data_IF_042675864843
#
_entry.id   IF_042675864843
#
_cell.length_a   1.000
_cell.length_b   1.000
_cell.length_c   1.000
_cell.angle_alpha   90.00
_cell.angle_beta   90.00
_cell.angle_gamma   90.00
#
_symmetry.space_group_name_H-M   'P 1'
#
loop_
_entity.id
_entity.type
_entity.pdbx_description
1 polymer ?
#
# COMPACT_ATOMS: atom_id res chain seq x y z
N UNK A 1 -37.78 -0.19 61.16
CA UNK A 1 -37.59 -1.32 60.84
C UNK A 1 -36.05 -1.38 60.00
N UNK A 2 -35.26 -1.63 60.59
CA UNK A 2 -34.96 -3.52 60.44
C UNK A 2 -34.70 -3.91 59.08
N UNK A 3 -33.01 -3.86 58.80
CA UNK A 3 -32.50 -5.04 58.87
C UNK A 3 -32.43 -6.13 58.10
N UNK A 4 -31.59 -6.83 57.60
CA UNK A 4 -30.25 -7.05 57.89
C UNK A 4 -29.44 -8.13 56.38
N UNK A 5 -28.38 -7.77 55.79
CA UNK A 5 -27.24 -7.91 56.33
C UNK A 5 -26.61 -9.43 56.71
N UNK A 6 -25.06 -9.57 56.56
CA UNK A 6 -24.41 -10.59 56.49
C UNK A 6 -23.78 -11.30 54.93
N UNK A 7 -22.60 -10.78 54.57
CA UNK A 7 -21.12 -11.26 54.97
C UNK A 7 -20.64 -12.64 55.57
N UNK A 8 -19.52 -13.13 55.79
CA UNK A 8 -18.21 -12.72 55.99
C UNK A 8 -17.06 -13.39 55.43
N UNK A 9 -15.55 -13.33 55.13
CA UNK A 9 -14.62 -12.63 55.51
C UNK A 9 -13.69 -12.83 54.63
N UNK A 10 -11.89 -12.48 54.26
CA UNK A 10 -11.39 -11.85 54.59
C UNK A 10 -10.36 -12.53 55.21
N UNK A 11 -9.00 -11.67 55.56
CA UNK A 11 -7.80 -11.91 55.73
C UNK A 11 -7.02 -12.26 55.00
N UNK A 12 -5.56 -11.26 54.62
CA UNK A 12 -4.83 -11.15 55.32
C UNK A 12 -3.54 -11.82 56.48
N UNK A 13 -2.69 -11.59 56.63
CA UNK A 13 -1.77 -10.04 56.31
C UNK A 13 0.01 -10.45 56.00
N UNK A 14 0.67 -9.25 56.22
CA UNK A 14 2.28 -8.87 56.20
C UNK A 14 2.99 -9.57 57.62
N UNK A 15 4.30 -9.59 57.58
CA UNK A 15 5.26 -9.13 58.45
C UNK A 15 6.58 -9.23 58.03
N UNK A 16 8.00 -7.93 58.81
CA UNK A 16 9.05 -8.52 58.43
C UNK A 16 9.71 -8.23 59.54
N UNK A 17 10.53 -9.11 59.64
CA UNK A 17 11.97 -8.96 60.70
C UNK A 17 13.31 -9.51 60.27
N UNK A 18 14.56 -9.08 60.75
CA UNK A 18 16.26 -9.09 60.29
C UNK A 18 16.85 -9.58 61.42
N UNK A 19 18.37 -10.14 60.77
CA UNK A 19 19.33 -9.92 61.46
C UNK A 19 19.62 -10.97 62.49
N UNK A 20 21.52 -10.97 63.29
CA UNK A 20 21.90 -11.43 62.07
C UNK A 20 23.29 -12.35 62.81
N UNK A 21 24.36 -12.65 61.97
CA UNK A 21 26.12 -13.27 62.03
C UNK A 21 26.67 -13.05 61.18
N UNK A 22 28.04 -12.97 61.13
CA UNK A 22 29.30 -12.59 62.32
C UNK A 22 30.50 -14.10 61.98
N UNK A 23 31.33 -13.61 61.32
CA UNK A 23 32.98 -14.26 61.08
C UNK A 23 33.84 -13.39 59.83
N UNK A 24 34.84 -13.05 59.98
CA UNK A 24 36.09 -13.26 60.57
C UNK A 24 37.39 -13.80 59.82
N UNK A 25 38.19 -13.40 59.59
CA UNK A 25 39.84 -13.65 59.40
C UNK A 25 39.45 -14.01 57.68
N UNK A 26 40.63 -13.93 56.95
CA UNK A 26 41.73 -13.80 56.79
C UNK A 26 42.27 -13.47 55.15
N UNK A 27 43.69 -12.95 54.60
CA UNK A 27 43.76 -13.08 53.63
C UNK A 27 44.68 -14.43 52.66
N UNK A 28 45.00 -14.05 51.40
CA UNK A 28 46.00 -14.95 50.81
C UNK A 28 45.90 -14.18 49.49
N UNK A 29 47.02 -13.93 48.67
CA UNK A 29 47.37 -13.40 47.50
C UNK A 29 47.80 -14.79 46.72
N UNK A 30 47.16 -14.86 45.62
CA UNK A 30 47.89 -15.59 44.60
C UNK A 30 47.16 -14.97 42.98
N UNK A 31 48.06 -14.43 41.95
CA UNK A 31 47.51 -13.67 40.69
C UNK A 31 48.18 -15.03 39.60
N UNK A 32 46.89 -15.71 38.69
CA UNK A 32 46.96 -15.89 37.52
C UNK A 32 46.08 -15.62 36.30
N UNK A 33 46.42 -14.89 35.49
CA UNK A 33 45.95 -14.74 33.93
C UNK A 33 44.48 -14.60 33.64
N UNK A 34 44.35 -13.75 32.37
CA UNK A 34 43.09 -13.13 31.68
C UNK A 34 41.83 -13.94 31.28
N UNK A 35 40.36 -13.80 32.06
CA UNK A 35 39.39 -14.59 31.10
C UNK A 35 39.25 -13.61 29.78
N UNK A 36 39.37 -13.85 28.67
CA UNK A 36 38.88 -13.51 27.60
C UNK A 36 37.49 -12.70 27.36
N UNK A 37 37.22 -11.45 27.86
CA UNK A 37 36.26 -11.02 27.58
C UNK A 37 36.59 -10.10 26.07
N UNK A 38 36.37 -11.05 24.97
CA UNK A 38 36.19 -10.69 23.61
C UNK A 38 34.66 -9.75 23.47
N UNK A 39 34.93 -8.61 23.26
CA UNK A 39 33.93 -7.39 22.76
C UNK A 39 33.24 -8.34 21.29
N UNK A 40 32.30 -8.84 21.61
CA UNK A 40 31.64 -9.18 20.71
C UNK A 40 31.07 -8.15 19.86
N UNK A 41 31.55 -6.83 19.36
CA UNK A 41 31.01 -6.38 18.47
C UNK A 41 30.35 -6.89 17.25
N UNK A 42 29.63 -7.26 17.85
CA UNK A 42 28.14 -7.60 16.64
C UNK A 42 27.84 -6.89 15.91
N UNK A 43 28.01 -6.38 14.77
CA UNK A 43 27.70 -5.35 14.31
C UNK A 43 26.76 -5.34 13.14
N UNK A 44 25.24 -5.40 13.99
CA UNK A 44 23.57 -5.09 13.56
C UNK A 44 23.84 -4.04 11.82
N UNK A 45 24.82 -4.77 10.93
CA UNK A 45 24.85 -4.60 9.66
C UNK A 45 23.06 -4.15 9.25
N UNK A 46 22.67 -2.63 8.63
CA UNK A 46 21.49 -2.97 8.14
C UNK A 46 21.24 -3.55 7.34
N UNK A 47 20.04 -4.68 7.27
CA UNK A 47 19.89 -5.59 6.23
C UNK A 47 19.44 -4.77 5.31
N UNK A 48 20.07 -4.59 4.30
CA UNK A 48 19.79 -3.52 2.85
C UNK A 48 17.68 -4.01 2.75
N UNK A 49 17.52 -3.24 1.70
CA UNK A 49 16.02 -2.98 1.80
C UNK A 49 15.46 -4.08 1.06
N UNK A 50 14.46 -4.87 1.18
CA UNK A 50 14.10 -6.12 0.58
C UNK A 50 13.40 -6.33 -0.43
N UNK A 51 14.28 -5.22 -1.38
CA UNK A 51 13.41 -5.13 -2.29
C UNK A 51 14.32 -4.16 -3.40
N UNK A 52 14.23 -4.46 -5.03
CA UNK A 52 15.39 -3.57 -5.74
C UNK A 52 14.40 -2.24 -5.90
N UNK A 53 13.43 -2.08 -6.15
CA UNK A 53 12.66 -1.01 -6.56
C UNK A 53 11.32 -0.19 -5.76
N UNK A 54 11.01 0.82 -5.50
CA UNK A 54 9.83 1.58 -5.31
C UNK A 54 8.99 1.36 -6.34
N UNK A 55 7.69 1.20 -6.50
CA UNK A 55 6.94 1.70 -7.27
C UNK A 55 5.45 2.44 -6.56
N UNK A 56 5.58 3.42 -6.76
CA UNK A 56 4.10 4.27 -6.17
C UNK A 56 3.01 4.79 -7.34
N UNK A 57 1.93 4.17 -7.43
CA UNK A 57 0.95 4.07 -7.90
C UNK A 57 0.11 5.54 -7.46
N UNK A 58 -0.13 6.83 -8.47
CA UNK A 58 -0.72 8.00 -7.87
C UNK A 58 -1.88 7.59 -9.04
N UNK A 59 -3.29 7.29 -7.70
CA UNK A 59 -4.66 6.41 -8.16
C UNK A 59 -5.31 7.81 -8.65
N UNK A 60 -5.32 9.05 -9.31
CA UNK A 60 -5.89 9.75 -9.36
C UNK A 60 -7.29 9.83 -10.01
N UNK A 61 -8.92 11.01 -9.56
CA UNK A 61 -9.72 11.19 -9.61
C UNK A 61 -10.37 10.75 -11.46
N UNK A 62 -9.42 11.83 -12.22
CA UNK A 62 -9.42 12.03 -13.58
C UNK A 62 -8.40 11.42 -14.69
N UNK A 63 -7.19 10.93 -13.79
CA UNK A 63 -6.07 10.59 -14.12
C UNK A 63 -4.94 9.68 -13.34
N UNK A 64 -4.69 8.90 -13.57
CA UNK A 64 -3.60 8.01 -12.63
C UNK A 64 -2.70 7.59 -13.47
N UNK A 65 -1.14 7.56 -12.70
CA UNK A 65 -0.24 6.95 -13.47
C UNK A 65 0.53 6.30 -12.02
N UNK A 66 1.80 5.75 -12.32
CA UNK A 66 3.14 5.47 -11.54
C UNK A 66 4.48 6.24 -11.69
N UNK A 67 5.43 6.58 -11.04
CA UNK A 67 6.62 6.44 -10.83
C UNK A 67 6.96 5.32 -10.02
N UNK A 68 8.87 5.27 -10.42
CA UNK A 68 9.14 3.95 -9.25
C UNK A 68 11.12 5.07 -9.38
N UNK A 69 11.26 4.39 -8.31
CA UNK A 69 13.07 4.19 -8.13
C UNK A 69 13.97 3.07 -7.80
N UNK A 70 15.13 2.56 -8.30
CA UNK A 70 15.71 1.72 -7.68
C UNK A 70 16.26 1.72 -6.64
N UNK A 71 16.07 1.12 -5.46
CA UNK A 71 16.45 1.43 -4.15
C UNK A 71 18.19 1.54 -3.67
N UNK A 72 19.04 1.44 -5.23
CA UNK A 72 20.44 1.65 -5.18
C UNK A 72 20.56 3.05 -5.94
N UNK A 73 19.54 4.01 -6.28
CA UNK A 73 19.72 5.27 -7.34
C UNK A 73 18.17 5.47 -6.73
N UNK A 74 17.72 6.02 -5.53
CA UNK A 74 16.77 6.85 -4.99
C UNK A 74 16.38 7.98 -5.89
N UNK A 75 17.64 9.00 -5.90
CA UNK A 75 17.53 10.05 -6.53
C UNK A 75 16.98 9.90 -8.21
N UNK A 76 17.15 8.63 -8.50
CA UNK A 76 16.63 8.65 -10.17
C UNK A 76 15.20 7.79 -10.36
N UNK A 77 14.03 8.87 -9.86
CA UNK A 77 12.89 8.91 -10.23
C UNK A 77 12.24 8.99 -11.63
N UNK A 78 11.89 7.44 -12.26
CA UNK A 78 11.35 7.12 -13.26
C UNK A 78 9.80 7.52 -13.08
N UNK A 79 8.91 7.88 -14.30
CA UNK A 79 8.05 7.94 -14.63
C UNK A 79 7.07 6.98 -15.66
N UNK A 80 6.22 6.38 -15.37
CA UNK A 80 5.30 6.15 -16.38
C UNK A 80 4.90 6.21 -17.94
N UNK A 81 5.96 5.56 -18.65
CA UNK A 81 6.29 5.74 -20.03
C UNK A 81 5.16 6.11 -20.80
N UNK A 82 4.91 6.48 -21.78
CA UNK A 82 4.34 7.17 -22.82
C UNK A 82 3.75 5.31 -23.67
N UNK A 83 2.83 5.63 -23.15
CA UNK A 83 1.97 3.99 -23.55
C UNK A 83 1.08 4.65 -25.31
N UNK A 84 0.56 3.67 -26.04
CA UNK A 84 -0.37 3.43 -27.01
C UNK A 84 -1.63 4.49 -26.61
N UNK A 85 -2.07 5.24 -27.59
CA UNK A 85 -3.23 5.92 -27.81
C UNK A 85 -3.53 7.40 -27.14
N UNK A 86 -2.26 7.45 -27.01
CA UNK A 86 -2.03 9.31 -26.14
C UNK A 86 -1.95 9.81 -27.37
N UNK A 87 -1.81 11.74 -27.21
CA UNK A 87 -1.71 12.12 -28.51
C UNK A 87 -0.45 12.35 -28.71
N UNK A 88 0.00 12.42 -30.28
CA UNK A 88 1.52 13.04 -30.18
C UNK A 88 1.63 14.61 -30.00
N UNK A 89 2.71 14.36 -29.15
CA UNK A 89 3.66 15.60 -29.04
C UNK A 89 3.15 15.68 -27.28
N UNK A 90 1.98 15.69 -27.02
CA UNK A 90 1.51 15.59 -25.56
C UNK A 90 2.62 14.64 -24.41
N UNK A 91 3.52 15.13 -23.05
CA UNK A 91 4.10 14.02 -22.25
C UNK A 91 2.97 13.66 -20.99
N UNK A 92 2.06 12.89 -21.57
CA UNK A 92 1.43 12.46 -20.64
C UNK A 92 1.75 11.20 -19.53
N UNK A 93 2.86 11.96 -18.77
CA UNK A 93 3.01 10.92 -17.46
C UNK A 93 1.65 10.44 -16.42
N UNK A 94 0.65 10.50 -17.00
CA UNK A 94 -0.78 9.66 -16.58
C UNK A 94 -1.87 9.37 -17.67
N UNK A 95 -2.41 8.59 -17.30
CA UNK A 95 -3.38 7.69 -18.23
C UNK A 95 -4.89 8.37 -17.22
N UNK A 96 -6.08 8.45 -18.27
CA UNK A 96 -6.95 8.73 -18.07
C UNK A 96 -7.79 7.87 -16.74
N UNK A 97 -8.72 7.85 -15.56
CA UNK A 97 -9.02 6.87 -14.58
C UNK A 97 -10.56 6.10 -15.16
N UNK A 98 -10.19 5.60 -16.57
CA UNK A 98 -11.37 5.16 -17.33
C UNK A 98 -10.72 3.51 -17.40
N UNK A 99 -12.29 2.77 -17.13
CA UNK A 99 -11.97 1.68 -16.83
C UNK A 99 -13.00 0.93 -18.28
N UNK A 100 -12.88 -0.11 -18.84
CA UNK A 100 -14.19 -0.82 -19.77
C UNK A 100 -13.90 -2.50 -19.22
N UNK A 101 -14.97 -3.03 -18.65
CA UNK A 101 -14.90 -4.96 -18.83
C UNK A 101 -15.62 -5.11 -20.20
N UNK A 102 -15.47 -5.86 -20.53
CA UNK A 102 -15.89 -7.17 -21.47
C UNK A 102 -18.02 -7.36 -21.11
N UNK A 103 -18.77 -7.22 -21.76
CA UNK A 103 -20.28 -8.16 -21.40
C UNK A 103 -19.95 -8.67 -19.94
N UNK A 104 -19.34 -9.78 -19.97
CA UNK A 104 -19.33 -10.66 -18.71
C UNK A 104 -18.68 -10.34 -17.75
N UNK A 105 -18.39 -8.98 -17.73
CA UNK A 105 -17.58 -8.10 -16.57
C UNK A 105 -16.28 -8.62 -16.21
N UNK A 106 -15.46 -9.29 -17.32
CA UNK A 106 -13.83 -9.25 -17.23
C UNK A 106 -13.70 -8.06 -17.53
N UNK A 107 -12.28 -7.95 -17.14
CA UNK A 107 -11.36 -6.19 -17.88
C UNK A 107 -11.40 -6.84 -18.96
N UNK A 108 -11.16 -5.60 -19.94
CA UNK A 108 -10.71 -5.46 -20.98
C UNK A 108 -9.78 -4.13 -21.27
N UNK A 109 -9.76 -3.08 -20.72
CA UNK A 109 -8.53 -2.35 -21.06
C UNK A 109 -8.55 -1.01 -20.06
N UNK A 110 -7.83 -0.32 -19.99
CA UNK A 110 -7.72 0.64 -18.69
C UNK A 110 -7.46 2.39 -19.68
N UNK A 111 -7.94 3.29 -19.41
CA UNK A 111 -6.95 4.62 -19.45
C UNK A 111 -7.57 5.30 -21.18
N UNK A 112 -6.44 5.88 -22.02
CA UNK A 112 -7.30 5.58 -23.34
C UNK A 112 -7.70 4.49 -23.86
N UNK A 113 -6.73 3.25 -24.32
CA UNK A 113 -7.64 2.28 -24.49
C UNK A 113 -8.73 1.84 -23.87
N UNK A 114 -9.01 2.29 -22.96
CA UNK A 114 -10.93 1.63 -22.79
C UNK A 114 -11.56 3.02 -23.03
N UNK A 115 -11.10 4.68 -23.13
CA UNK A 115 -11.71 5.24 -23.58
C UNK A 115 -11.78 5.09 -25.15
N UNK A 116 -11.03 5.17 -26.14
CA UNK A 116 -10.68 5.27 -27.53
C UNK A 116 -11.99 4.00 -27.88
N UNK A 117 -11.78 2.54 -27.48
CA UNK A 117 -11.91 1.36 -27.85
C UNK A 117 -13.68 1.44 -27.37
N UNK A 118 -14.16 2.38 -26.59
CA UNK A 118 -15.56 2.71 -26.01
C UNK A 118 -16.54 3.47 -27.24
N UNK A 119 -15.40 4.53 -27.50
CA UNK A 119 -16.03 5.40 -28.53
C UNK A 119 -16.30 5.16 -29.74
N UNK A 120 -15.18 4.07 -30.18
CA UNK A 120 -15.21 3.56 -31.22
C UNK A 120 -16.60 2.52 -31.36
N UNK A 121 -16.65 1.74 -30.94
CA UNK A 121 -17.73 0.93 -30.85
C UNK A 121 -19.30 1.67 -31.33
N UNK A 122 -20.06 0.66 -32.36
CA UNK A 122 -21.01 1.11 -32.30
C UNK A 122 -22.46 1.40 -31.58
N UNK A 123 -23.64 2.53 -31.23
CA UNK A 123 -24.11 2.67 -30.45
C UNK A 123 -24.80 1.74 -29.90
N UNK A 124 -25.11 0.21 -30.79
CA UNK A 124 -26.06 -0.77 -30.31
C UNK A 124 -24.87 -1.81 -29.95
N UNK A 125 -24.02 -1.98 -29.89
CA UNK A 125 -22.80 -2.80 -29.16
C UNK A 125 -22.48 -2.14 -27.96
N UNK A 126 -21.93 -0.76 -28.01
CA UNK A 126 -21.50 -0.24 -26.93
C UNK A 126 -22.79 -0.23 -25.30
N UNK A 127 -23.95 -0.33 -25.75
CA UNK A 127 -24.72 -0.51 -24.50
C UNK A 127 -24.56 -2.25 -23.92
N UNK A 128 -24.03 -3.09 -24.26
CA UNK A 128 -23.85 -4.17 -23.43
C UNK A 128 -22.38 -4.07 -22.79
N UNK A 129 -21.22 -3.36 -23.50
CA UNK A 129 -20.03 -3.08 -22.55
C UNK A 129 -20.35 -2.55 -21.35
N UNK A 130 -19.56 -2.39 -19.86
CA UNK A 130 -19.36 -1.74 -19.32
C UNK A 130 -18.07 -0.96 -19.23
N UNK A 131 -18.66 0.65 -19.64
CA UNK A 131 -17.38 1.62 -19.61
C UNK A 131 -17.82 2.58 -17.77
N UNK A 132 -16.73 2.89 -17.49
CA UNK A 132 -16.87 3.56 -16.74
C UNK A 132 -15.54 4.58 -15.92
N UNK A 133 -15.89 5.45 -15.96
CA UNK A 133 -15.09 6.76 -15.65
C UNK A 133 -15.25 7.62 -14.34
N UNK A 134 -14.63 8.15 -13.59
CA UNK A 134 -14.20 8.84 -12.62
C UNK A 134 -14.61 8.17 -11.10
N UNK A 135 -14.60 7.14 -10.98
CA UNK A 135 -15.44 6.26 -10.37
C UNK A 135 -14.47 5.87 -8.64
N UNK A 136 -13.41 6.82 -8.52
CA UNK A 136 -12.85 7.41 -7.35
C UNK A 136 -13.41 7.81 -6.45
N UNK A 137 -14.53 8.98 -7.36
CA UNK A 137 -15.44 10.05 -6.37
C UNK A 137 -16.61 9.05 -5.52
N UNK A 138 -17.22 7.79 -5.97
CA UNK A 138 -17.82 6.72 -4.85
C UNK A 138 -17.06 6.58 -3.92
N UNK A 139 -16.03 6.25 -3.77
CA UNK A 139 -15.30 5.64 -2.23
C UNK A 139 -15.31 7.10 -1.39
N UNK A 140 -15.28 8.42 -1.63
CA UNK A 140 -15.77 10.01 -1.25
C UNK A 140 -17.18 9.89 -0.79
N UNK A 141 -18.27 9.96 -1.21
CA UNK A 141 -19.58 9.87 -1.57
C UNK A 141 -20.46 8.97 -0.77
N UNK A 142 -20.00 7.88 -0.90
CA UNK A 142 -20.63 6.77 -0.54
C UNK A 142 -20.54 6.74 1.56
N UNK A 143 -21.28 6.94 2.45
CA UNK A 143 -21.34 6.70 3.45
C UNK A 143 -21.41 5.51 4.16
N UNK A 144 -21.66 4.25 3.42
CA UNK A 144 -21.55 2.50 4.29
C UNK A 144 -20.34 2.17 3.29
N UNK A 145 -19.32 2.61 2.92
CA UNK A 145 -18.41 1.90 2.16
C UNK A 145 -18.33 0.40 2.22
N UNK A 146 -18.41 -0.61 1.43
CA UNK A 146 -17.98 -1.59 1.76
C UNK A 146 -17.84 -2.89 0.35
N UNK A 147 -16.98 -4.08 0.60
CA UNK A 147 -16.62 -4.64 -0.30
C UNK A 147 -18.15 -5.08 -1.49
N UNK A 148 -18.85 -5.01 -0.79
CA UNK A 148 -20.74 -5.11 -1.31
C UNK A 148 -20.79 -4.00 -1.70
N UNK A 149 -20.53 -2.90 -2.13
CA UNK A 149 -20.39 -1.50 -3.10
C UNK A 149 -20.88 -1.82 -4.49
N UNK A 150 -21.77 -1.68 -5.12
CA UNK A 150 -22.02 -1.22 -6.44
C UNK A 150 -21.57 0.23 -7.30
N UNK A 151 -20.96 -0.34 -8.00
CA UNK A 151 -21.03 0.95 -9.29
C UNK A 151 -21.71 0.77 -10.60
N UNK A 152 -21.99 1.80 -10.93
CA UNK A 152 -22.99 1.82 -12.10
C UNK A 152 -22.09 2.17 -13.45
N UNK A 153 -22.21 1.70 -14.54
CA UNK A 153 -21.43 1.79 -15.78
C UNK A 153 -22.35 2.90 -16.89
N UNK A 154 -21.95 3.44 -17.85
CA UNK A 154 -22.46 4.33 -18.77
C UNK A 154 -23.66 3.87 -18.80
N UNK A 155 -24.16 2.51 -19.15
CA UNK A 155 -25.29 1.80 -19.61
C UNK A 155 -26.18 1.16 -18.39
N UNK A 156 -26.22 2.36 -17.35
CA UNK A 156 -26.35 1.84 -15.74
C UNK A 156 -26.61 0.35 -15.42
N UNK A 157 -25.37 -0.18 -15.92
CA UNK A 157 -25.28 -2.04 -15.57
C UNK A 157 -24.65 -1.89 -14.24
N UNK A 158 -25.23 -2.76 -13.12
CA UNK A 158 -23.93 -2.82 -11.93
C UNK A 158 -22.86 -3.98 -11.74
N UNK A 159 -22.24 -3.25 -11.63
CA UNK A 159 -20.61 -3.63 -10.96
C UNK A 159 -19.94 -3.67 -9.76
N UNK A 160 -19.00 -4.77 -9.33
CA UNK A 160 -18.83 -4.30 -7.72
C UNK A 160 -17.88 -3.53 -7.49
N UNK A 161 -17.77 -2.55 -7.10
CA UNK A 161 -16.67 -1.27 -6.57
C UNK A 161 -15.08 -1.99 -6.19
N UNK A 162 -15.12 -3.58 -6.06
CA UNK A 162 -14.15 -3.67 -5.42
C UNK A 162 -13.23 -4.44 -6.73
N UNK A 163 -13.72 -5.42 -7.41
CA UNK A 163 -13.53 -5.55 -8.68
C UNK A 163 -12.93 -4.63 -9.66
N UNK A 164 -13.60 -3.18 -9.78
CA UNK A 164 -13.27 -1.94 -10.80
C UNK A 164 -12.15 -1.68 -10.04
N UNK A 165 -11.55 -1.33 -8.71
CA UNK A 165 -10.57 -0.72 -8.11
C UNK A 165 -9.14 -1.94 -8.17
N UNK A 166 -9.84 -3.46 -8.08
CA UNK A 166 -8.52 -4.25 -8.27
C UNK A 166 -8.50 -4.22 -9.65
N UNK A 167 -9.31 -3.98 -10.53
CA UNK A 167 -8.76 -4.52 -11.98
C UNK A 167 -7.70 -3.07 -12.38
N UNK A 168 -8.10 -1.81 -11.51
CA UNK A 168 -7.23 -0.72 -11.84
C UNK A 168 -5.62 -0.79 -11.18
N UNK A 169 -5.88 -1.26 -10.39
CA UNK A 169 -4.51 -1.71 -9.08
C UNK A 169 -3.74 -2.30 -10.26
N UNK A 170 -4.28 -3.76 -10.83
CA UNK A 170 -3.65 -4.75 -11.28
C UNK A 170 -2.92 -4.76 -12.46
N UNK A 171 -3.88 -3.65 -13.47
CA UNK A 171 -3.18 -3.05 -14.04
C UNK A 171 -1.97 -1.92 -14.36
N UNK A 172 -2.05 -1.39 -13.65
CA UNK A 172 -0.69 -0.53 -13.01
C UNK A 172 0.34 -1.14 -12.30
N UNK A 173 0.20 -2.53 -12.20
CA UNK A 173 0.94 -3.59 -11.54
C UNK A 173 1.75 -3.92 -12.71
N UNK A 174 0.67 -4.75 -13.24
CA UNK A 174 1.28 -5.24 -14.94
C UNK A 174 1.91 -4.43 -15.84
N UNK A 175 1.46 -3.34 -16.09
CA UNK A 175 2.40 -2.03 -16.70
C UNK A 175 3.82 -2.03 -16.55
N UNK A 176 3.68 -1.40 -14.71
CA UNK A 176 5.15 -1.01 -13.95
C UNK A 176 6.27 -2.52 -14.12
N UNK A 177 5.66 -3.46 -13.75
CA UNK A 177 6.58 -5.06 -13.98
C UNK A 177 6.89 -4.98 -15.57
N UNK A 178 6.21 -4.90 -16.20
CA UNK A 178 6.22 -5.15 -17.46
C UNK A 178 7.66 -4.21 -17.73
N UNK A 179 7.67 -2.80 -17.70
CA UNK A 179 8.41 -1.40 -17.63
C UNK A 179 9.63 -1.99 -16.72
N UNK A 180 9.45 -2.39 -16.09
CA UNK A 180 10.74 -2.57 -15.11
C UNK A 180 11.74 -4.01 -15.94
N UNK A 181 10.69 -4.94 -16.38
CA UNK A 181 11.45 -5.92 -17.05
C UNK A 181 11.73 -5.74 -18.42
N UNK A 182 11.55 -5.01 -19.11
CA UNK A 182 11.66 -4.50 -20.41
C UNK A 182 13.12 -3.85 -20.34
N UNK A 183 13.38 -3.10 -19.21
CA UNK A 183 14.48 -2.60 -18.32
C UNK A 183 15.72 -3.07 -18.11
N UNK A 184 15.54 -4.36 -17.34
CA UNK A 184 16.22 -5.52 -17.01
C UNK A 184 17.03 -6.41 -17.63
N UNK A 185 16.07 -5.98 -18.89
CA UNK A 185 16.56 -7.70 -19.82
C UNK A 185 15.83 -8.99 -19.20
N UNK A 186 15.00 -9.40 -18.41
CA UNK A 186 14.92 -10.35 -17.74
C UNK A 186 13.58 -10.39 -16.81
N UNK A 187 13.00 -10.88 -16.55
CA UNK A 187 11.36 -11.02 -16.09
C UNK A 187 11.94 -10.19 -14.41
N UNK A 188 10.87 -9.28 -13.75
CA UNK A 188 11.29 -8.85 -12.40
C UNK A 188 10.01 -9.22 -11.68
N UNK A 189 10.23 -9.69 -10.70
CA UNK A 189 9.29 -10.37 -9.61
C UNK A 189 8.48 -9.23 -8.83
N UNK A 190 7.20 -9.39 -8.39
CA UNK A 190 6.34 -8.85 -7.90
C UNK A 190 6.87 -8.31 -6.25
N UNK A 191 7.91 -9.79 -5.71
CA UNK A 191 8.72 -9.95 -4.25
C UNK A 191 9.72 -8.10 -4.57
N UNK A 192 10.20 -8.38 -5.37
CA UNK A 192 11.24 -7.46 -5.27
C UNK A 192 10.95 -5.64 -6.08
N UNK A 193 9.78 -5.56 -5.92
CA UNK A 193 8.80 -4.36 -5.67
C UNK A 193 8.25 -3.82 -4.17
N UNK A 194 8.78 -2.82 -4.00
CA UNK A 194 7.89 -2.08 -2.51
C UNK A 194 6.69 -1.23 -3.63
N UNK A 195 5.49 -1.65 -3.32
CA UNK A 195 4.34 -1.16 -3.71
C UNK A 195 4.15 0.34 -2.94
N UNK A 196 3.26 1.28 -3.12
CA UNK A 196 3.35 2.14 -2.56
C UNK A 196 1.99 3.15 -3.59
N UNK A 197 0.99 3.48 -2.76
CA UNK A 197 -0.63 3.64 -3.19
C UNK A 197 -0.94 5.17 -2.46
N UNK A 198 -1.31 6.22 -3.80
CA UNK A 198 -1.80 7.22 -3.25
C UNK A 198 -2.84 7.44 -2.85
N UNK A 199 -3.09 8.09 -1.44
CA UNK A 199 -5.11 7.83 -0.78
C UNK A 199 -4.93 9.20 -0.43
N UNK A 200 -6.13 9.90 -0.84
CA UNK A 200 -6.00 11.75 -0.31
C UNK A 200 -6.42 11.68 1.24
N UNK A 201 -5.45 12.39 1.62
CA UNK A 201 -5.42 12.72 3.29
C UNK A 201 -7.05 12.37 3.66
N UNK A 202 -7.51 13.60 3.51
CA UNK A 202 -9.15 13.97 3.62
C UNK A 202 -10.06 12.59 3.67
N UNK A 203 -9.76 11.47 3.21
CA UNK A 203 -10.43 10.09 3.65
C UNK A 203 -10.87 9.30 4.98
N UNK A 204 -11.93 8.83 4.88
CA UNK A 204 -12.00 8.50 6.65
C UNK A 204 -11.75 6.81 6.24
N UNK A 205 -11.45 6.42 7.25
CA UNK A 205 -10.58 5.17 7.46
C UNK A 205 -11.30 3.78 6.53
N UNK A 206 -12.63 3.97 6.29
CA UNK A 206 -13.20 3.09 5.40
C UNK A 206 -12.49 2.81 3.99
N UNK A 207 -12.67 4.05 3.36
CA UNK A 207 -12.24 4.06 2.23
C UNK A 207 -10.44 3.96 2.01
N UNK A 208 -9.51 3.82 3.15
CA UNK A 208 -8.54 3.68 2.79
C UNK A 208 -8.30 2.27 3.13
N UNK A 209 -9.44 1.37 4.04
CA UNK A 209 -9.23 0.02 4.00
C UNK A 209 -9.75 -0.27 2.93
N UNK A 210 -10.84 0.08 2.05
CA UNK A 210 -11.54 -0.11 0.86
C UNK A 210 -10.22 -0.42 -0.30
N UNK A 211 -9.44 0.91 -0.67
CA UNK A 211 -8.25 0.58 -1.28
C UNK A 211 -7.56 -0.41 -1.15
N UNK A 212 -6.83 -1.19 0.39
CA UNK A 212 -6.29 -2.01 0.61
C UNK A 212 -6.97 -3.42 0.55
N UNK A 213 -8.11 -3.62 0.42
CA UNK A 213 -9.07 -4.71 -0.12
C UNK A 213 -8.60 -4.86 -1.60
N UNK A 214 -9.26 -3.63 -2.60
CA UNK A 214 -8.81 -3.78 -3.34
C UNK A 214 -7.35 -4.16 -3.90
N UNK A 215 -6.59 -3.78 -3.94
CA UNK A 215 -5.38 -3.87 -3.61
C UNK A 215 -4.77 -5.47 -3.79
N UNK A 216 -5.01 -5.72 -2.15
CA UNK A 216 -4.63 -7.43 -2.03
C UNK A 216 -5.68 -8.18 -2.71
N UNK A 217 -6.54 -7.77 -3.51
CA UNK A 217 -8.06 -9.18 -4.54
C UNK A 217 -6.95 -9.16 -5.69
N UNK A 218 -6.05 -8.30 -5.92
CA UNK A 218 -5.34 -8.73 -6.92
C UNK A 218 -3.56 -8.73 -7.49
N UNK A 219 -3.20 -8.37 -5.98
CA UNK A 219 -1.78 -8.01 -5.69
C UNK A 219 -1.78 -8.48 -4.58
N UNK A 220 -1.56 -9.96 -4.58
CA UNK A 220 -1.48 -10.74 -2.85
C UNK A 220 0.07 -10.11 -1.66
N UNK A 221 0.76 -9.66 -2.30
CA UNK A 221 1.91 -8.91 -1.42
C UNK A 221 1.87 -7.41 -1.65
N UNK A 222 1.08 -6.85 -0.53
CA UNK A 222 1.03 -5.40 -0.30
C UNK A 222 1.67 -5.30 1.28
N UNK A 223 2.40 -4.58 1.24
CA UNK A 223 3.30 -4.55 2.62
C UNK A 223 3.79 -3.18 2.85
N UNK A 224 2.45 -2.29 3.51
CA UNK A 224 1.91 -0.66 3.68
C UNK A 224 3.25 -0.92 5.11
N UNK A 225 4.22 0.03 4.97
CA UNK A 225 5.12 0.67 5.84
C UNK A 225 4.50 1.62 6.51
N UNK A 226 4.47 1.92 7.51
CA UNK A 226 3.46 3.25 8.27
C UNK A 226 4.59 4.27 8.45
N UNK A 227 5.90 3.88 8.33
CA UNK A 227 7.16 5.01 9.08
C UNK A 227 8.65 4.92 7.76
N UNK A 228 8.03 4.85 6.08
CA UNK A 228 8.84 5.79 5.26
C UNK A 228 8.44 6.09 4.63
N UNK A 229 6.96 6.91 4.69
CA UNK A 229 6.47 7.57 3.86
C UNK A 229 6.91 9.19 3.46
N UNK A 230 8.03 9.70 4.31
CA UNK A 230 8.06 11.33 4.45
C UNK A 230 9.21 11.42 3.56
N UNK A 231 10.30 10.64 3.65
CA UNK A 231 11.03 10.88 2.61
C UNK A 231 10.43 10.66 0.58
N UNK A 232 10.10 10.09 0.67
CA UNK A 232 9.42 9.80 -0.89
C UNK A 232 8.54 10.80 -1.15
N UNK A 233 7.80 11.36 -0.13
CA UNK A 233 6.68 11.95 -0.48
C UNK A 233 7.46 13.39 -1.02
N UNK A 234 8.92 13.67 -0.28
CA UNK A 234 9.47 14.71 -0.56
C UNK A 234 10.06 14.94 -2.24
N UNK A 235 10.41 13.52 -3.01
CA UNK A 235 10.61 13.35 -4.56
C UNK A 235 8.88 13.68 -4.95
N UNK A 236 8.22 12.78 -4.23
CA UNK A 236 7.11 13.26 -4.96
C UNK A 236 6.23 14.59 -5.18
N UNK A 237 6.45 15.20 -4.42
CA UNK A 237 5.86 16.79 -4.66
C UNK A 237 6.43 17.44 -5.95
N UNK A 238 7.07 16.57 -6.62
CA UNK A 238 7.81 17.46 -8.00
C UNK A 238 6.42 17.33 -8.79
N UNK A 239 6.32 16.48 -8.80
CA UNK A 239 4.82 15.50 -9.64
C UNK A 239 3.68 15.60 -9.72
N UNK A 240 2.92 16.51 -8.64
CA UNK A 240 2.24 17.16 -8.27
C UNK A 240 1.64 18.04 -7.81
N UNK A 241 2.01 19.78 -8.19
CA UNK A 241 1.92 20.74 -7.55
C UNK A 241 0.80 20.92 -7.06
N UNK A 242 -0.39 20.58 -7.55
CA UNK A 242 -2.34 21.00 -7.29
C UNK A 242 -2.90 20.32 -6.19
N UNK A 243 -2.46 20.24 -5.13
CA UNK A 243 -2.43 20.20 -3.56
C UNK A 243 -2.02 20.51 -2.45
N UNK A 244 -2.33 21.65 -2.12
CA UNK A 244 -2.29 22.11 -1.04
C UNK A 244 -3.93 23.14 -0.59
#
# INVERSE_FOLDING_TARGET
MTEKESATDNITADVVTASPAKSLGDPGITPLSPSHSMKDTDQNVPTGPTFAVVVAIDFGTTSSGYAYSFTKEPECIHTMRRWEGGDPGVSNQKTPTTILLTPDKKFHSFGYAARDFYHDLDPTESKHWLYLEKFKMKLHTTANLSVETDLHAANGKRVKALDIFAYALGFFKEQALKELSDQAGADFDNADVRWVLTVPAIWKQPAKQFMREAAYKKCHFWTFGETQMEDFCKGLKYISPECS
#
